data_IF_952470414999
#
_entry.id   IF_952470414999
#
_cell.length_a   1.000
_cell.length_b   1.000
_cell.length_c   1.000
_cell.angle_alpha   90.00
_cell.angle_beta   90.00
_cell.angle_gamma   90.00
#
_symmetry.space_group_name_H-M   'P 1'
#
loop_
_entity.id
_entity.type
_entity.pdbx_description
1 polymer ?
#
# COMPACT_ATOMS: atom_id res chain seq x y z
N UNK A 1 -25.81 -28.10 1.37
CA UNK A 1 -25.57 -26.93 1.75
C UNK A 1 -23.86 -26.21 1.49
N UNK A 2 -23.74 -26.08 0.39
CA UNK A 2 -22.27 -25.19 0.32
C UNK A 2 -22.43 -24.10 0.88
N UNK A 3 -21.41 -23.81 1.79
CA UNK A 3 -21.31 -22.33 2.94
C UNK A 3 -19.69 -22.38 2.19
N UNK A 4 -20.42 -20.82 1.22
CA UNK A 4 -18.87 -19.90 0.67
C UNK A 4 -18.34 -19.53 2.06
N UNK A 5 -16.81 -19.64 2.35
CA UNK A 5 -16.59 -18.68 3.64
C UNK A 5 -15.91 -17.39 2.91
N UNK A 6 -17.56 -16.56 3.23
CA UNK A 6 -16.82 -14.72 2.88
C UNK A 6 -15.65 -14.54 3.16
N UNK A 7 -15.48 -13.82 2.17
CA UNK A 7 -13.55 -13.05 2.75
C UNK A 7 -13.48 -12.58 3.72
N UNK A 8 -12.91 -13.39 5.06
CA UNK A 8 -12.55 -12.71 6.03
C UNK A 8 -12.02 -11.06 5.62
N UNK A 9 -13.26 -10.30 6.66
CA UNK A 9 -12.70 -8.70 6.07
C UNK A 9 -11.60 -8.43 7.22
N UNK A 10 -10.31 -8.46 6.56
CA UNK A 10 -9.16 -7.89 7.26
C UNK A 10 -8.94 -8.15 8.48
N UNK A 11 -9.42 -9.24 9.13
CA UNK A 11 -9.06 -9.52 11.24
C UNK A 11 -7.61 -10.13 10.61
N UNK A 12 -7.70 -10.10 12.59
CA UNK A 12 -5.86 -10.26 13.21
C UNK A 12 -6.53 -11.38 13.96
N UNK A 13 -5.71 -12.47 13.99
CA UNK A 13 -5.96 -13.73 14.98
C UNK A 13 -4.77 -14.20 15.74
N UNK A 14 -4.24 -14.14 16.60
CA UNK A 14 -3.38 -14.71 17.51
C UNK A 14 -4.00 -15.85 18.82
N UNK A 15 -3.62 -17.18 18.38
CA UNK A 15 -4.05 -18.33 19.21
C UNK A 15 -2.57 -19.02 19.57
N UNK A 16 -2.59 -19.15 21.12
CA UNK A 16 -1.76 -19.67 21.96
C UNK A 16 -2.46 -20.94 22.43
N UNK A 17 -1.67 -22.06 21.93
CA UNK A 17 -2.29 -23.45 22.31
C UNK A 17 -1.48 -24.33 23.79
N UNK A 18 -2.46 -24.46 24.05
CA UNK A 18 -1.84 -25.73 25.14
C UNK A 18 -2.20 -26.96 25.01
N UNK A 19 -2.46 -28.09 25.77
CA UNK A 19 -2.42 -29.76 25.81
C UNK A 19 -4.00 -29.84 24.60
N UNK A 20 -4.83 -29.31 25.01
CA UNK A 20 -6.45 -29.15 25.21
C UNK A 20 -6.29 -29.03 23.55
N UNK A 21 -5.38 -28.56 22.98
CA UNK A 21 -5.24 -28.57 21.37
C UNK A 21 -5.20 -30.08 20.85
N UNK A 22 -4.33 -30.76 21.47
CA UNK A 22 -4.27 -32.04 20.99
C UNK A 22 -5.07 -33.23 20.97
N UNK A 23 -6.69 -32.38 21.41
CA UNK A 23 -7.37 -33.51 22.07
C UNK A 23 -8.48 -33.64 21.12
N UNK A 24 -9.79 -33.96 20.83
CA UNK A 24 -10.77 -34.05 20.67
C UNK A 24 -11.75 -32.80 20.90
N UNK A 25 -11.13 -32.45 21.93
CA UNK A 25 -11.90 -30.81 22.05
C UNK A 25 -10.95 -29.92 21.23
N UNK A 26 -10.69 -29.99 20.61
CA UNK A 26 -9.35 -28.94 20.58
C UNK A 26 -10.01 -28.33 19.53
N UNK A 27 -9.89 -26.76 19.81
CA UNK A 27 -10.38 -25.57 18.26
C UNK A 27 -9.80 -25.76 17.30
N UNK A 28 -9.31 -26.90 16.15
CA UNK A 28 -9.23 -26.75 15.23
C UNK A 28 -10.39 -27.82 14.62
N UNK A 29 -10.83 -28.65 15.54
CA UNK A 29 -12.28 -29.33 15.03
C UNK A 29 -13.49 -28.25 14.71
N UNK A 30 -13.55 -26.76 15.35
CA UNK A 30 -14.22 -26.24 15.37
C UNK A 30 -14.19 -25.38 13.95
N UNK A 31 -15.34 -24.20 13.53
CA UNK A 31 -15.36 -24.03 12.35
C UNK A 31 -14.26 -22.58 12.47
N UNK A 32 -13.11 -22.29 13.53
CA UNK A 32 -12.24 -21.77 13.28
C UNK A 32 -10.84 -22.65 12.80
N UNK A 33 -11.11 -24.03 12.86
CA UNK A 33 -10.53 -24.39 12.10
C UNK A 33 -9.44 -24.60 10.35
N UNK A 34 -10.26 -23.51 9.92
CA UNK A 34 -10.51 -23.74 8.54
C UNK A 34 -9.43 -22.13 7.94
N UNK A 35 -9.24 -21.53 9.40
CA UNK A 35 -8.47 -20.19 9.37
C UNK A 35 -6.75 -20.36 10.28
N UNK A 36 -6.93 -21.76 11.29
CA UNK A 36 -5.81 -22.17 11.82
C UNK A 36 -4.67 -22.71 10.86
N UNK A 37 -3.34 -22.05 10.67
CA UNK A 37 -2.66 -22.34 9.95
C UNK A 37 -1.71 -23.82 10.09
N UNK A 38 -1.97 -24.88 11.36
CA UNK A 38 -1.65 -25.52 12.04
C UNK A 38 -2.63 -26.73 12.20
N UNK A 39 -2.63 -28.21 11.88
CA UNK A 39 -3.37 -29.08 12.55
C UNK A 39 -2.73 -29.84 13.27
N UNK A 40 -3.12 -30.07 14.43
CA UNK A 40 -2.91 -30.92 15.52
C UNK A 40 -2.45 -32.62 15.31
N UNK A 41 -1.57 -32.79 16.19
CA UNK A 41 -0.83 -34.42 15.34
C UNK A 41 -1.34 -35.28 16.66
N UNK A 42 -1.79 -34.92 17.44
CA UNK A 42 -2.72 -35.58 18.84
C UNK A 42 -1.71 -35.81 20.30
N UNK A 43 -0.47 -35.12 19.92
CA UNK A 43 0.76 -35.52 21.35
C UNK A 43 1.06 -34.27 21.41
N UNK A 44 1.76 -34.24 22.96
CA UNK A 44 2.15 -32.99 23.21
C UNK A 44 3.83 -33.08 23.73
N UNK A 45 4.32 -32.73 23.51
CA UNK A 45 5.82 -32.87 24.32
C UNK A 45 6.46 -32.00 25.03
N UNK A 46 6.77 -33.17 26.45
CA UNK A 46 6.91 -32.33 27.68
C UNK A 46 8.76 -32.68 28.30
N UNK A 47 9.26 -32.04 26.95
CA UNK A 47 10.72 -32.35 27.15
C UNK A 47 11.22 -30.39 26.93
N UNK A 48 12.37 -30.26 27.79
CA UNK A 48 13.12 -28.97 27.80
C UNK A 48 13.59 -28.87 26.45
N UNK A 49 13.57 -27.54 25.63
CA UNK A 49 14.09 -27.25 24.45
C UNK A 49 13.83 -25.63 24.44
N UNK A 50 14.90 -25.13 23.69
CA UNK A 50 15.16 -23.52 23.32
C UNK A 50 14.45 -23.50 22.23
N UNK A 51 13.41 -22.73 22.21
CA UNK A 51 13.14 -22.20 20.43
C UNK A 51 14.35 -21.58 20.01
N UNK A 52 13.69 -21.95 18.64
CA UNK A 52 14.59 -21.54 17.35
C UNK A 52 14.34 -20.67 16.71
N UNK A 53 15.09 -20.05 15.59
CA UNK A 53 14.20 -19.02 14.60
C UNK A 53 14.95 -19.93 13.26
N UNK A 54 13.34 -20.13 12.45
CA UNK A 54 13.85 -20.98 11.46
C UNK A 54 14.69 -20.54 10.49
N UNK A 55 14.87 -21.03 9.32
CA UNK A 55 15.36 -20.71 7.92
C UNK A 55 14.89 -19.35 7.41
N UNK A 56 13.19 -20.17 7.18
CA UNK A 56 12.17 -18.68 7.00
C UNK A 56 11.62 -17.67 7.92
N UNK A 57 12.06 -17.86 9.38
CA UNK A 57 12.06 -16.82 10.37
C UNK A 57 13.18 -16.09 10.45
N UNK A 58 14.40 -16.37 9.62
CA UNK A 58 15.47 -15.82 9.41
C UNK A 58 15.33 -14.23 8.69
N UNK A 59 14.39 -14.70 8.11
CA UNK A 59 13.89 -13.62 6.47
C UNK A 59 12.46 -12.68 7.17
N UNK A 60 11.72 -13.60 7.92
CA UNK A 60 10.46 -12.90 8.21
C UNK A 60 10.44 -11.48 9.12
N UNK A 61 10.00 -10.42 9.30
CA UNK A 61 10.13 -9.34 9.78
C UNK A 61 9.72 -9.64 11.54
N UNK A 62 8.91 -10.19 11.75
CA UNK A 62 8.58 -10.87 12.82
C UNK A 62 9.46 -11.07 14.05
N UNK A 63 10.43 -12.23 13.41
CA UNK A 63 11.65 -13.00 14.10
C UNK A 63 12.95 -12.47 13.67
N UNK A 64 13.19 -11.83 12.50
CA UNK A 64 14.09 -11.35 11.93
C UNK A 64 15.18 -10.45 12.80
N UNK A 65 15.98 -10.36 13.19
CA UNK A 65 16.82 -9.81 14.64
C UNK A 65 16.22 -9.54 15.65
N UNK A 66 15.40 -10.76 16.29
CA UNK A 66 15.19 -10.77 17.34
C UNK A 66 16.45 -11.26 18.26
N UNK A 67 16.46 -10.26 19.43
CA UNK A 67 17.79 -9.93 20.54
C UNK A 67 17.65 -11.50 20.80
N UNK A 68 18.69 -11.54 21.00
CA UNK A 68 19.43 -13.29 21.55
C UNK A 68 19.14 -13.93 20.63
N UNK A 69 18.53 -14.14 19.44
CA UNK A 69 18.48 -14.92 18.82
C UNK A 69 19.59 -16.08 18.60
N UNK A 70 20.74 -15.46 18.44
CA UNK A 70 21.98 -15.83 17.76
C UNK A 70 21.94 -15.68 16.23
N UNK A 71 23.10 -15.93 15.89
CA UNK A 71 23.35 -16.04 14.21
C UNK A 71 23.05 -17.64 13.75
N UNK A 72 22.40 -17.48 12.16
CA UNK A 72 22.14 -18.46 12.12
C UNK A 72 22.75 -19.37 11.83
N UNK A 73 22.19 -20.77 12.40
CA UNK A 73 22.94 -21.90 12.66
C UNK A 73 23.45 -21.95 14.21
N UNK A 74 23.48 -20.99 15.21
CA UNK A 74 23.95 -20.71 16.91
C UNK A 74 21.98 -21.21 17.25
N UNK A 75 22.64 -21.85 18.71
CA UNK A 75 22.00 -21.92 19.47
C UNK A 75 21.75 -20.44 20.30
N UNK A 76 20.33 -20.13 20.24
CA UNK A 76 20.22 -18.81 20.76
C UNK A 76 20.16 -18.45 22.56
N UNK A 77 20.22 -17.73 22.78
CA UNK A 77 21.13 -17.50 24.43
C UNK A 77 19.37 -17.39 25.01
N UNK A 78 18.45 -17.68 24.59
CA UNK A 78 17.24 -18.10 25.03
C UNK A 78 16.72 -18.97 25.98
N UNK A 79 15.94 -19.03 27.25
CA UNK A 79 15.69 -19.77 28.37
C UNK A 79 14.91 -20.38 27.68
N UNK A 80 14.71 -22.15 28.26
CA UNK A 80 14.05 -22.76 27.72
C UNK A 80 12.35 -23.08 28.12
N UNK A 81 11.68 -23.59 27.05
CA UNK A 81 10.59 -23.96 27.46
C UNK A 81 10.26 -26.16 27.53
N UNK A 82 9.35 -25.96 28.00
CA UNK A 82 9.03 -27.51 28.59
C UNK A 82 7.90 -28.27 27.78
N UNK A 83 6.49 -27.40 27.01
CA UNK A 83 6.01 -27.43 26.37
C UNK A 83 5.69 -27.46 25.27
N UNK A 84 5.57 -28.32 23.84
CA UNK A 84 4.74 -27.84 22.59
C UNK A 84 3.51 -28.93 22.26
N UNK A 85 2.81 -28.54 22.09
CA UNK A 85 1.91 -29.27 21.21
C UNK A 85 2.20 -29.46 19.43
N UNK A 86 2.23 -30.51 19.01
CA UNK A 86 2.83 -31.09 18.32
C UNK A 86 1.75 -30.76 16.88
N UNK A 87 2.04 -30.43 15.98
CA UNK A 87 1.50 -30.28 14.45
C UNK A 87 1.92 -30.35 13.70
N UNK A 88 1.07 -30.07 12.60
CA UNK A 88 1.68 -30.36 11.08
C UNK A 88 0.90 -29.08 10.36
N UNK A 89 2.02 -27.79 10.11
CA UNK A 89 2.00 -26.56 8.93
C UNK A 89 1.04 -27.15 7.96
N UNK A 90 0.04 -26.80 7.58
CA UNK A 90 -0.90 -27.07 6.67
C UNK A 90 -0.52 -26.06 5.43
N UNK A 91 -0.75 -24.29 6.19
CA UNK A 91 -0.59 -23.12 5.52
C UNK A 91 0.14 -22.04 6.20
N UNK A 92 0.82 -20.84 5.70
CA UNK A 92 1.99 -20.24 6.68
C UNK A 92 2.98 -20.55 6.93
N UNK A 93 3.64 -19.86 7.54
CA UNK A 93 5.33 -19.78 7.84
C UNK A 93 5.91 -19.61 9.25
N UNK A 94 6.26 -21.19 9.48
CA UNK A 94 6.80 -21.74 10.94
C UNK A 94 8.53 -20.84 11.13
N UNK A 95 8.22 -19.88 11.69
CA UNK A 95 9.00 -18.82 12.22
C UNK A 95 10.04 -19.36 13.03
N UNK A 96 9.40 -19.90 14.42
CA UNK A 96 9.86 -20.39 14.93
C UNK A 96 9.61 -22.00 15.33
N UNK A 97 10.69 -22.91 15.95
CA UNK A 97 10.80 -23.57 15.76
C UNK A 97 10.81 -24.22 17.33
N UNK A 98 10.47 -25.80 18.12
CA UNK A 98 10.71 -25.77 19.20
C UNK A 98 11.25 -27.57 19.21
N UNK A 99 10.53 -28.06 19.92
CA UNK A 99 11.21 -29.19 20.68
C UNK A 99 11.32 -30.20 19.28
N UNK A 100 12.29 -30.86 19.04
CA UNK A 100 12.52 -32.13 17.67
C UNK A 100 12.08 -31.37 16.42
N UNK A 101 12.77 -29.96 16.34
CA UNK A 101 12.73 -29.16 15.22
C UNK A 101 11.19 -28.59 14.77
N UNK A 102 10.25 -28.96 15.90
CA UNK A 102 8.66 -29.03 15.10
C UNK A 102 8.41 -27.90 15.30
N UNK A 103 7.07 -27.31 14.27
CA UNK A 103 6.98 -25.87 14.88
C UNK A 103 6.41 -25.40 16.15
N UNK A 104 6.62 -24.24 16.46
CA UNK A 104 6.68 -23.50 17.35
C UNK A 104 5.44 -22.19 17.41
N UNK A 105 5.67 -21.17 16.32
CA UNK A 105 5.15 -19.93 16.03
C UNK A 105 5.18 -20.11 14.69
N UNK A 106 3.40 -20.05 13.95
CA UNK A 106 3.17 -20.04 13.04
C UNK A 106 2.51 -19.06 12.60
N UNK A 107 2.72 -18.29 11.28
CA UNK A 107 2.32 -16.85 10.87
C UNK A 107 1.76 -17.20 9.42
N UNK A 108 0.65 -16.88 9.17
CA UNK A 108 -0.53 -17.06 8.00
C UNK A 108 -1.36 -15.78 7.80
N UNK A 109 -1.38 -15.96 6.38
CA UNK A 109 -2.24 -15.09 5.98
C UNK A 109 -3.40 -15.16 4.96
N UNK A 110 -4.39 -15.50 5.83
CA UNK A 110 -5.95 -15.71 4.88
C UNK A 110 -6.76 -15.00 4.72
N UNK A 111 -6.69 -14.78 2.89
CA UNK A 111 -7.68 -13.96 2.50
C UNK A 111 -6.80 -12.10 2.67
N UNK A 112 -7.35 -11.06 3.39
CA UNK A 112 -7.16 -10.26 3.68
C UNK A 112 -6.81 -10.10 5.19
N UNK A 113 -6.74 -11.43 5.62
CA UNK A 113 -6.38 -11.28 7.16
C UNK A 113 -5.17 -11.61 7.46
N UNK A 114 -5.05 -11.82 8.79
CA UNK A 114 -3.64 -12.48 9.13
C UNK A 114 -3.63 -13.56 10.36
N UNK A 115 -3.44 -14.18 10.67
CA UNK A 115 -3.12 -15.24 11.55
C UNK A 115 -1.80 -15.72 12.15
N UNK A 116 -1.80 -15.71 13.76
CA UNK A 116 -0.46 -16.16 14.43
C UNK A 116 -1.03 -17.25 15.21
N UNK A 117 -0.11 -18.30 14.91
CA UNK A 117 -0.78 -19.45 16.09
C UNK A 117 0.47 -20.16 16.65
N UNK A 118 0.57 -19.87 17.82
CA UNK A 118 1.78 -20.86 18.69
C UNK A 118 1.20 -22.01 19.36
N UNK A 119 2.34 -23.10 19.26
CA UNK A 119 2.12 -24.07 19.59
C UNK A 119 2.56 -24.04 21.18
N UNK A 120 2.54 -23.40 21.66
CA UNK A 120 2.94 -23.57 23.59
C UNK A 120 2.30 -22.54 24.54
N UNK A 121 1.40 -22.38 25.42
CA UNK A 121 1.00 -21.32 26.35
C UNK A 121 2.04 -21.25 27.52
N UNK A 122 3.87 -21.57 26.93
CA UNK A 122 4.94 -21.23 28.00
C UNK A 122 5.57 -20.10 27.58
N UNK A 123 5.06 -19.13 26.71
CA UNK A 123 5.90 -18.14 26.12
C UNK A 123 5.85 -17.50 28.13
N UNK A 124 5.01 -17.03 28.57
CA UNK A 124 5.32 -16.37 29.73
C UNK A 124 6.50 -17.17 30.78
N UNK A 125 7.09 -17.90 30.32
CA UNK A 125 8.63 -18.27 31.06
C UNK A 125 9.79 -17.37 30.88
N UNK A 126 9.29 -16.68 29.10
CA UNK A 126 10.77 -15.88 29.26
C UNK A 126 10.70 -14.06 29.73
N UNK A 127 9.46 -14.16 30.41
CA UNK A 127 9.27 -12.83 30.93
C UNK A 127 9.44 -13.06 32.68
N UNK A 128 9.22 -14.52 33.05
CA UNK A 128 9.54 -14.93 34.17
C UNK A 128 11.26 -14.83 34.35
N UNK A 129 12.12 -14.55 33.13
CA UNK A 129 13.10 -14.65 33.17
C UNK A 129 14.02 -16.14 33.59
N UNK A 130 13.27 -17.09 33.30
CA UNK A 130 13.57 -18.29 33.56
C UNK A 130 14.52 -18.90 32.04
N UNK A 131 15.76 -19.69 32.76
CA UNK A 131 17.02 -20.04 32.12
C UNK A 131 17.60 -18.38 31.12
N UNK A 132 17.48 -17.41 32.10
CA UNK A 132 18.15 -16.33 30.87
C UNK A 132 16.71 -15.70 30.14
N UNK A 133 15.45 -16.25 30.29
CA UNK A 133 14.66 -15.38 29.76
C UNK A 133 14.54 -15.49 28.48
N UNK A 134 14.02 -14.54 27.83
CA UNK A 134 13.74 -14.11 26.15
C UNK A 134 12.94 -12.97 25.65
N UNK A 135 12.86 -12.63 24.47
CA UNK A 135 12.48 -11.64 23.66
C UNK A 135 10.97 -11.20 23.34
N UNK A 136 10.40 -11.87 24.73
CA UNK A 136 8.84 -12.16 24.78
C UNK A 136 7.88 -10.68 24.55
N UNK A 137 8.57 -9.76 25.38
CA UNK A 137 7.98 -8.05 24.86
C UNK A 137 8.02 -7.90 23.50
N UNK A 138 8.83 -8.23 23.23
CA UNK A 138 9.58 -7.99 21.61
C UNK A 138 8.33 -8.47 20.64
N UNK A 139 8.70 -10.14 21.18
CA UNK A 139 8.00 -10.92 19.67
C UNK A 139 6.54 -10.68 19.78
N UNK A 140 5.59 -10.50 21.13
CA UNK A 140 3.94 -9.99 21.34
C UNK A 140 4.20 -9.05 20.52
N UNK A 141 4.81 -8.19 20.72
CA UNK A 141 4.74 -6.28 19.98
C UNK A 141 5.02 -6.89 18.70
N UNK A 142 5.94 -7.18 17.95
CA UNK A 142 6.20 -7.56 16.69
C UNK A 142 4.80 -8.67 16.19
N UNK A 143 4.26 -9.21 16.89
CA UNK A 143 3.39 -10.61 16.16
C UNK A 143 1.64 -9.45 16.28
N UNK A 144 2.04 -8.70 17.33
CA UNK A 144 0.30 -8.28 17.35
C UNK A 144 0.65 -7.07 16.16
N UNK A 145 2.05 -6.13 16.13
CA UNK A 145 1.74 -5.15 14.94
C UNK A 145 1.40 -5.91 13.21
N UNK A 146 2.36 -6.61 13.31
CA UNK A 146 2.28 -7.94 12.28
C UNK A 146 0.48 -8.17 12.08
N UNK A 147 0.26 -8.85 12.58
CA UNK A 147 -1.42 -8.68 12.97
C UNK A 147 -2.12 -7.50 12.31
N UNK A 148 -1.85 -6.52 12.95
CA UNK A 148 -2.34 -5.13 12.35
C UNK A 148 -2.22 -4.71 11.01
N UNK A 149 -1.28 -5.62 10.25
CA UNK A 149 -0.43 -4.71 9.37
C UNK A 149 0.26 -3.57 9.06
N UNK A 150 0.91 -3.58 10.44
CA UNK A 150 2.03 -2.20 9.84
C UNK A 150 2.74 -2.51 9.06
N UNK A 151 3.21 -1.27 8.04
CA UNK A 151 3.96 -1.27 7.12
C UNK A 151 5.34 -1.61 7.12
N UNK A 152 5.92 -1.78 8.66
CA UNK A 152 6.93 -1.97 8.74
C UNK A 152 7.59 -4.02 9.12
N UNK A 153 5.92 -4.31 8.96
CA UNK A 153 6.33 -5.71 9.90
C UNK A 153 5.57 -6.39 8.04
N UNK A 154 5.72 -5.59 7.12
CA UNK A 154 5.32 -6.61 5.62
C UNK A 154 6.42 -7.34 5.48
N UNK A 155 6.22 -8.55 4.98
CA UNK A 155 7.36 -9.83 4.72
C UNK A 155 7.87 -9.32 2.95
N UNK A 156 6.46 -8.36 2.58
CA UNK A 156 7.04 -8.48 0.75
C UNK A 156 7.11 -6.67 0.64
N UNK A 157 8.04 -6.02 1.05
CA UNK A 157 8.11 -4.60 1.06
C UNK A 157 9.07 -4.06 -0.38
N UNK A 158 8.97 -3.06 -0.94
CA UNK A 158 9.76 -1.95 -1.31
C UNK A 158 10.26 -0.60 -1.01
N UNK A 159 11.19 0.06 -0.64
CA UNK A 159 11.60 1.35 -0.16
C UNK A 159 12.27 2.19 -0.56
N UNK A 160 12.38 3.32 -1.17
CA UNK A 160 13.51 3.91 -1.67
C UNK A 160 13.40 5.33 -0.26
N UNK A 161 14.51 5.55 0.01
CA UNK A 161 14.86 6.75 1.05
C UNK A 161 15.93 7.35 0.15
N UNK A 162 15.82 8.81 -0.07
CA UNK A 162 16.84 9.84 -0.52
C UNK A 162 17.73 9.99 1.12
N UNK A 163 19.07 10.13 1.47
CA UNK A 163 19.94 10.99 2.10
C UNK A 163 21.22 11.16 1.31
N UNK A 164 21.16 12.27 1.88
CA UNK A 164 22.67 13.16 1.30
C UNK A 164 23.38 13.23 0.13
N UNK A 165 22.41 13.17 -1.00
CA UNK A 165 22.65 12.91 -2.56
C UNK A 165 22.67 11.12 -2.90
N UNK A 166 22.21 10.47 -2.08
CA UNK A 166 22.43 9.39 -2.36
C UNK A 166 20.73 8.30 -1.87
N UNK A 167 20.22 7.92 -3.14
CA UNK A 167 19.07 6.79 -2.63
C UNK A 167 19.58 5.44 -2.15
N UNK A 168 19.24 4.86 -1.00
CA UNK A 168 18.90 3.76 -0.32
C UNK A 168 17.84 2.73 -0.65
N UNK A 169 18.16 2.04 -1.92
CA UNK A 169 16.84 1.19 -2.08
C UNK A 169 16.59 -0.60 -1.24
N UNK A 170 15.52 -0.51 -0.36
CA UNK A 170 15.66 -1.53 0.27
C UNK A 170 14.55 -2.51 -0.06
N UNK A 171 15.11 -3.81 0.09
CA UNK A 171 14.14 -4.83 -0.49
C UNK A 171 13.75 -5.70 0.31
N UNK A 172 12.46 -6.02 1.28
CA UNK A 172 12.38 -6.99 2.50
C UNK A 172 11.80 -8.02 1.56
N UNK A 173 12.11 -9.39 1.62
CA UNK A 173 11.34 -10.85 1.19
C UNK A 173 11.60 -11.73 1.68
N UNK A 174 10.51 -12.83 1.46
CA UNK A 174 10.78 -14.08 2.21
C UNK A 174 11.66 -15.25 1.43
N UNK A 175 11.87 -14.85 -0.01
CA UNK A 175 12.57 -15.41 -1.09
C UNK A 175 14.07 -15.81 -0.34
N UNK A 176 14.58 -16.44 -0.74
CA UNK A 176 15.73 -16.57 -0.96
C UNK A 176 17.09 -15.95 -2.26
N UNK A 177 16.33 -14.98 -2.83
CA UNK A 177 17.21 -14.12 -4.20
C UNK A 177 15.96 -13.03 -3.97
N UNK A 178 16.65 -11.98 -4.63
CA UNK A 178 16.42 -10.44 -4.82
C UNK A 178 15.76 -9.90 -6.40
N UNK A 179 14.98 -10.05 -6.30
CA UNK A 179 14.40 -9.38 -8.45
C UNK A 179 15.24 -8.22 -8.66
N UNK A 180 15.97 -8.06 -9.70
CA UNK A 180 16.37 -6.91 -10.27
C UNK A 180 15.43 -5.72 -9.93
N UNK A 181 16.15 -4.58 -9.61
CA UNK A 181 15.13 -3.27 -9.48
C UNK A 181 15.32 -2.27 -10.22
N UNK A 182 14.39 -2.10 -11.02
CA UNK A 182 14.98 -0.96 -12.07
C UNK A 182 14.27 0.57 -11.85
N UNK A 183 15.43 1.19 -12.01
CA UNK A 183 15.03 3.11 -11.34
C UNK A 183 14.49 3.13 -13.01
N UNK A 184 13.71 4.64 -12.30
CA UNK A 184 13.91 5.34 -13.60
C UNK A 184 14.10 6.86 -12.68
N UNK A 185 14.83 7.89 -13.51
CA UNK A 185 15.10 8.94 -13.26
C UNK A 185 14.08 9.81 -13.99
N UNK A 186 14.67 11.18 -12.92
CA UNK A 186 13.44 12.19 -13.94
C UNK A 186 13.39 12.84 -14.71
N UNK A 187 14.28 12.23 -15.49
CA UNK A 187 14.51 12.73 -16.80
C UNK A 187 14.23 11.41 -18.14
N UNK A 188 13.83 10.33 -17.07
CA UNK A 188 12.83 9.25 -18.13
C UNK A 188 13.87 8.16 -18.57
N UNK A 189 15.13 8.45 -18.12
CA UNK A 189 16.11 7.53 -18.59
C UNK A 189 15.90 6.55 -17.31
N UNK A 190 16.28 4.91 -17.72
CA UNK A 190 16.20 4.03 -17.10
C UNK A 190 17.61 3.50 -16.87
N UNK A 191 17.72 2.26 -15.47
CA UNK A 191 18.39 1.45 -15.19
C UNK A 191 18.30 0.78 -14.07
N UNK A 192 18.95 -0.78 -14.50
CA UNK A 192 18.78 -1.35 -13.52
C UNK A 192 19.97 -1.84 -12.67
N UNK A 193 19.21 -2.20 -11.25
CA UNK A 193 19.46 -2.22 -9.84
C UNK A 193 19.95 -3.63 -9.53
N UNK A 194 21.12 -3.90 -9.36
CA UNK A 194 21.22 -5.60 -8.46
C UNK A 194 21.44 -5.21 -7.15
N UNK A 195 20.54 -5.66 -5.46
CA UNK A 195 20.67 -5.80 -4.74
C UNK A 195 21.46 -6.49 -4.33
N UNK A 196 22.57 -5.92 -3.42
CA UNK A 196 23.35 -6.96 -2.25
C UNK A 196 22.75 -7.33 -0.84
N UNK A 197 22.83 -8.67 -0.75
CA UNK A 197 22.11 -8.69 0.61
C UNK A 197 22.90 -8.17 2.00
N UNK A 198 22.00 -7.73 2.48
CA UNK A 198 22.33 -6.99 3.58
C UNK A 198 22.10 -7.70 4.90
N UNK A 199 20.81 -8.39 4.74
CA UNK A 199 20.59 -9.05 5.98
C UNK A 199 19.84 -10.46 5.19
N UNK A 200 20.05 -11.65 5.97
CA UNK A 200 18.51 -12.88 5.48
C UNK A 200 17.22 -12.08 5.54
N UNK A 201 16.73 -12.13 3.86
CA UNK A 201 15.27 -11.23 3.14
C UNK A 201 15.79 -9.89 3.29
N UNK A 202 16.77 -9.05 3.46
CA UNK A 202 17.09 -7.17 2.72
C UNK A 202 18.30 -7.76 2.56
N UNK A 203 17.42 -7.23 0.63
CA UNK A 203 17.86 -6.71 0.00
C UNK A 203 18.58 -5.39 -0.18
N UNK A 204 19.83 -4.20 -0.30
CA UNK A 204 20.43 -3.38 -0.36
C UNK A 204 20.52 -2.85 -1.69
N UNK A 205 20.64 -1.43 -2.58
CA UNK A 205 20.73 -1.15 -3.37
C UNK A 205 21.49 0.36 -2.60
N UNK A 206 22.73 0.83 -3.53
CA UNK A 206 22.93 2.38 -2.88
C UNK A 206 23.07 3.05 -4.33
N UNK A 207 22.07 3.93 -4.43
CA UNK A 207 22.89 5.15 -5.73
C UNK A 207 23.33 6.18 -5.39
N UNK A 208 24.03 6.97 -6.38
CA UNK A 208 24.52 8.20 -5.97
C UNK A 208 23.71 8.81 -7.00
N UNK A 209 23.33 9.88 -6.73
CA UNK A 209 22.04 10.83 -7.41
C UNK A 209 22.36 11.90 -7.64
N UNK A 210 22.84 12.80 -9.17
CA UNK A 210 22.93 14.18 -9.33
C UNK A 210 22.03 15.38 -9.42
N UNK A 211 20.82 14.14 -10.02
CA UNK A 211 19.71 15.52 -10.62
C UNK A 211 18.31 15.59 -9.32
N UNK A 212 17.76 16.93 -8.93
CA UNK A 212 16.95 16.53 -8.53
C UNK A 212 15.72 16.00 -8.97
N UNK A 213 14.22 15.69 -8.28
CA UNK A 213 13.35 15.12 -8.91
C UNK A 213 12.57 13.87 -8.44
N UNK A 214 11.84 13.12 -8.73
CA UNK A 214 11.27 12.29 -8.47
C UNK A 214 11.87 10.79 -8.94
N UNK A 215 11.99 9.87 -8.31
CA UNK A 215 12.80 8.70 -8.55
C UNK A 215 11.87 7.19 -8.77
N UNK A 216 11.51 6.71 -9.79
CA UNK A 216 10.36 5.72 -9.56
C UNK A 216 11.69 4.08 -9.28
N UNK A 217 10.91 3.22 -8.50
CA UNK A 217 11.51 2.08 -8.08
C UNK A 217 10.39 0.90 -8.46
N UNK A 218 11.00 -0.09 -9.23
CA UNK A 218 9.74 -0.96 -10.02
C UNK A 218 10.36 -2.42 -9.46
N UNK A 219 10.63 -2.99 -9.11
CA UNK A 219 10.93 -4.70 -8.74
C UNK A 219 10.28 -5.87 -10.02
N UNK A 220 9.36 -5.52 -10.42
CA UNK A 220 8.22 -6.05 -11.11
C UNK A 220 6.80 -6.20 -10.98
N UNK A 221 7.03 -6.58 -9.07
CA UNK A 221 5.62 -6.81 -8.22
C UNK A 221 5.79 -5.66 -7.33
N UNK A 222 6.60 -4.84 -7.03
CA UNK A 222 6.86 -3.77 -6.39
C UNK A 222 6.92 -2.48 -6.72
N UNK A 223 6.33 -1.15 -6.15
CA UNK A 223 6.88 -0.06 -6.59
C UNK A 223 7.01 0.87 -5.33
N UNK A 224 7.83 1.90 -5.50
CA UNK A 224 8.34 2.63 -4.78
C UNK A 224 8.78 3.60 -5.78
N UNK A 225 8.76 4.85 -4.61
CA UNK A 225 9.43 6.57 -5.08
C UNK A 225 10.22 7.19 -4.43
N UNK A 226 10.81 7.64 -4.53
CA UNK A 226 12.26 8.56 -3.67
C UNK A 226 12.47 9.93 -4.53
N UNK A 227 11.67 10.99 -3.56
CA UNK A 227 12.41 12.45 -3.83
C UNK A 227 14.02 13.13 -3.37
N UNK A 228 14.57 13.25 -4.33
CA UNK A 228 15.63 13.93 -4.14
C UNK A 228 15.86 15.25 -4.59
N UNK A 229 16.25 16.28 -3.80
CA UNK A 229 16.54 17.62 -3.95
C UNK A 229 16.29 18.04 -2.43
N UNK A 230 16.42 19.75 -2.62
CA UNK A 230 16.20 20.45 -1.13
C UNK A 230 14.52 20.61 -0.93
N UNK A 231 14.48 19.85 0.40
CA UNK A 231 13.15 19.61 1.17
C UNK A 231 12.24 21.06 0.91
N UNK A 232 13.07 22.46 0.77
CA UNK A 232 12.68 23.69 0.44
C UNK A 232 12.84 24.19 -0.71
N UNK A 233 11.95 23.77 -1.77
CA UNK A 233 11.92 24.68 -3.04
C UNK A 233 12.12 25.94 -3.34
N UNK A 234 12.78 26.26 -4.44
CA UNK A 234 12.43 27.93 -4.44
C UNK A 234 11.42 28.68 -4.69
N UNK A 235 10.32 28.01 -4.73
CA UNK A 235 8.71 28.61 -4.57
C UNK A 235 8.20 28.69 -3.55
N UNK A 236 9.29 28.16 -2.28
CA UNK A 236 8.65 28.14 -1.18
C UNK A 236 9.64 29.26 -0.22
N UNK A 237 10.97 29.76 -0.87
CA UNK A 237 12.03 30.60 -0.26
C UNK A 237 11.50 32.03 -0.13
N UNK A 238 9.90 32.46 -0.95
CA UNK A 238 9.96 33.90 -0.84
C UNK A 238 8.22 33.58 -0.86
N UNK A 239 7.64 33.49 0.44
CA UNK A 239 5.84 33.32 0.31
C UNK A 239 4.71 34.49 0.24
N UNK A 240 6.15 35.59 0.23
CA UNK A 240 5.95 36.99 0.70
C UNK A 240 5.33 37.04 -1.23
N UNK A 241 3.51 37.51 -1.11
CA UNK A 241 2.91 38.24 -2.66
C UNK A 241 3.46 39.04 -3.05
N UNK A 242 4.19 39.38 -4.02
CA UNK A 242 4.48 40.32 -4.92
C UNK A 242 3.97 40.61 -6.29
N UNK A 243 3.79 41.74 -6.79
CA UNK A 243 3.32 42.53 -7.77
C UNK A 243 4.53 42.56 -8.88
N UNK A 244 5.64 42.85 -8.33
CA UNK A 244 6.87 43.03 -9.04
C UNK A 244 6.91 42.61 -10.34
N UNK A 245 6.74 41.17 -9.91
CA UNK A 245 6.89 40.08 -10.92
C UNK A 245 6.68 39.89 -12.40
N UNK A 246 5.42 40.03 -12.26
CA UNK A 246 3.81 40.57 -12.93
C UNK A 246 3.98 41.28 -13.76
N UNK A 247 3.95 43.00 -13.02
CA UNK A 247 3.76 44.10 -13.34
C UNK A 247 4.43 44.41 -14.99
N UNK A 248 5.46 43.88 -15.43
CA UNK A 248 5.66 44.00 -16.99
C UNK A 248 4.80 43.48 -17.58
N UNK A 249 4.25 42.35 -17.91
CA UNK A 249 2.89 41.63 -18.34
C UNK A 249 1.93 42.16 -18.12
N UNK A 250 1.84 42.88 -16.77
CA UNK A 250 0.38 43.55 -16.74
C UNK A 250 -0.07 44.85 -17.38
N UNK A 251 1.17 45.90 -17.57
CA UNK A 251 1.48 46.95 -18.07
C UNK A 251 1.43 46.26 -19.90
N UNK A 252 2.04 45.42 -20.37
CA UNK A 252 2.09 44.74 -21.65
C UNK A 252 0.60 44.55 -22.16
N UNK A 253 -0.07 44.08 -20.76
CA UNK A 253 -1.68 43.77 -21.99
C UNK A 253 -2.55 44.84 -21.27
N UNK A 254 -2.16 45.49 -20.99
CA UNK A 254 -3.06 46.79 -20.34
C UNK A 254 -4.17 46.12 -19.36
N UNK A 255 -3.55 45.03 -18.62
CA UNK A 255 -4.68 44.60 -17.16
C UNK A 255 -4.07 45.13 -16.37
N UNK A 256 -4.89 44.57 -14.68
CA UNK A 256 -4.76 45.05 -13.60
C UNK A 256 -4.06 43.87 -12.57
N UNK A 257 -3.17 44.13 -11.67
CA UNK A 257 -3.18 43.67 -10.05
C UNK A 257 -3.88 44.11 -9.15
N UNK A 258 -4.96 43.43 -8.46
CA UNK A 258 -5.56 43.67 -7.49
C UNK A 258 -5.16 42.84 -6.08
N UNK A 259 -4.93 43.39 -5.01
CA UNK A 259 -4.83 43.07 -3.91
C UNK A 259 -5.77 42.61 -2.93
N UNK A 260 -6.21 41.67 -2.66
CA UNK A 260 -7.22 40.99 -2.49
C UNK A 260 -7.60 41.03 -1.21
N UNK A 261 -6.65 41.69 -0.20
CA UNK A 261 -6.73 42.07 1.10
C UNK A 261 -7.18 43.71 1.72
N UNK A 262 -7.13 43.73 0.48
CA UNK A 262 -6.98 45.61 0.25
C UNK A 262 -9.02 45.90 -0.47
N UNK A 263 -8.71 45.64 -1.14
CA UNK A 263 -9.74 45.73 -2.26
C UNK A 263 -11.03 44.89 -2.77
N UNK A 264 -10.83 43.59 -1.61
CA UNK A 264 -11.95 42.07 -1.57
C UNK A 264 -11.82 42.02 -3.42
N UNK A 265 -12.69 41.01 -3.36
CA UNK A 265 -12.84 40.29 -4.59
C UNK A 265 -13.55 41.42 -6.31
N UNK A 266 -12.50 41.42 -7.45
CA UNK A 266 -12.54 42.23 -8.33
C UNK A 266 -14.14 41.73 -9.30
N UNK A 267 -14.11 42.81 -9.58
CA UNK A 267 -15.14 42.32 -10.46
C UNK A 267 -14.62 42.02 -12.16
N UNK A 268 -15.47 40.37 -12.72
CA UNK A 268 -14.51 40.02 -13.81
C UNK A 268 -15.41 40.72 -14.91
N UNK A 269 -15.19 41.19 -16.03
CA UNK A 269 -15.76 41.87 -16.88
C UNK A 269 -14.64 41.13 -18.77
N UNK A 270 -15.82 40.90 -19.16
CA UNK A 270 -15.08 40.73 -20.44
C UNK A 270 -14.90 41.64 -21.75
N UNK A 271 -13.78 42.03 -22.56
CA UNK A 271 -13.08 43.12 -22.79
C UNK A 271 -13.20 42.68 -24.15
N UNK A 272 -13.03 43.45 -25.53
CA UNK A 272 -12.82 43.48 -26.37
C UNK A 272 -11.14 43.36 -26.53
N UNK A 273 -10.42 43.57 -27.47
CA UNK A 273 -8.86 43.48 -28.25
C UNK A 273 -8.99 44.91 -28.32
N UNK A 274 -8.01 45.48 -28.11
CA UNK A 274 -7.32 46.81 -27.44
C UNK A 274 -7.80 47.81 -27.40
N UNK A 275 -8.89 47.37 -26.03
CA UNK A 275 -9.77 47.76 -24.73
C UNK A 275 -8.83 48.01 -23.77
N UNK A 276 -8.72 48.83 -22.42
CA UNK A 276 -8.15 47.94 -21.46
C UNK A 276 -8.83 47.10 -20.95
N UNK A 277 -7.90 45.95 -20.16
CA UNK A 277 -8.15 44.90 -19.69
C UNK A 277 -8.27 45.10 -18.21
N UNK A 278 -8.38 45.99 -17.61
CA UNK A 278 -8.33 46.27 -16.51
C UNK A 278 -8.76 47.70 -15.63
N UNK A 279 -9.08 47.76 -14.14
CA UNK A 279 -8.95 48.35 -13.30
C UNK A 279 -8.89 48.98 -11.83
N UNK A 280 -9.00 49.40 -11.30
CA UNK A 280 -9.06 49.55 -9.68
C UNK A 280 -9.55 48.76 -9.33
N UNK A 281 -10.57 48.05 -9.90
CA UNK A 281 -11.69 47.51 -8.92
C UNK A 281 -12.22 46.06 -9.29
N UNK A 282 -11.51 45.97 -10.75
CA UNK A 282 -11.88 45.31 -12.09
C UNK A 282 -11.23 44.65 -12.92
N UNK A 283 -11.08 43.42 -13.17
CA UNK A 283 -10.01 42.43 -14.22
C UNK A 283 -11.04 41.95 -15.46
N UNK A 284 -10.18 42.29 -16.75
CA UNK A 284 -10.65 42.11 -17.99
C UNK A 284 -10.41 40.89 -18.72
N UNK A 285 -11.46 39.81 -18.97
CA UNK A 285 -10.69 38.53 -19.49
C UNK A 285 -11.44 39.20 -21.16
N UNK A 286 -10.11 38.72 -21.97
CA UNK A 286 -10.05 39.36 -23.54
C UNK A 286 -11.22 38.08 -24.19
N UNK A 287 -11.38 38.41 -25.02
CA UNK A 287 -12.60 37.27 -25.26
C UNK A 287 -11.81 37.08 -27.30
N UNK A 288 -11.50 35.87 -27.20
CA UNK A 288 -10.78 35.79 -28.04
C UNK A 288 -11.63 35.27 -29.25
N UNK A 289 -12.96 35.06 -29.47
CA UNK A 289 -13.86 34.08 -30.49
C UNK A 289 -13.85 33.04 -30.42
N UNK A 290 -12.84 32.25 -29.45
CA UNK A 290 -12.81 30.73 -29.78
C UNK A 290 -14.20 30.10 -29.10
N UNK A 291 -15.39 29.86 -30.10
CA UNK A 291 -15.97 28.81 -29.86
C UNK A 291 -15.93 27.52 -29.85
N UNK A 292 -16.12 26.68 -29.16
CA UNK A 292 -15.81 25.06 -29.33
C UNK A 292 -17.32 25.13 -29.84
N UNK A 293 -17.71 24.27 -30.65
CA UNK A 293 -19.55 23.83 -30.96
C UNK A 293 -20.09 22.70 -29.72
N UNK A 294 -20.28 23.11 -28.74
CA UNK A 294 -20.99 22.01 -27.64
C UNK A 294 -21.97 21.07 -28.39
N UNK A 295 -22.71 21.01 -29.64
CA UNK A 295 -23.44 20.40 -29.77
C UNK A 295 -24.46 21.29 -30.86
N UNK A 296 -25.24 20.21 -31.97
CA UNK A 296 -25.89 20.76 -32.78
C UNK A 296 -27.39 20.58 -32.35
N UNK A 297 -27.89 21.36 -31.50
CA UNK A 297 -29.44 21.17 -31.75
C UNK A 297 -30.17 21.02 -32.33
N UNK A 298 -30.64 19.88 -32.71
CA UNK A 298 -31.98 19.74 -34.06
C UNK A 298 -33.27 20.14 -33.48
N UNK A 299 -33.67 21.07 -33.40
CA UNK A 299 -35.22 21.23 -33.33
C UNK A 299 -35.87 20.74 -34.57
N UNK A 300 -36.88 19.41 -34.16
CA UNK A 300 -37.54 19.31 -34.87
C UNK A 300 -39.00 20.39 -35.82
N UNK A 301 -39.11 20.78 -36.54
CA UNK A 301 -39.78 21.59 -37.66
C UNK A 301 -41.13 21.41 -37.12
N UNK A 302 -41.73 20.37 -37.24
CA UNK A 302 -42.97 19.88 -36.80
C UNK A 302 -42.90 18.72 -35.73
N UNK A 303 -44.18 18.28 -34.97
CA UNK A 303 -44.39 17.24 -33.99
C UNK A 303 -45.07 16.06 -35.04
N UNK A 304 -44.16 15.15 -34.39
CA UNK A 304 -44.49 13.84 -35.11
C UNK A 304 -45.42 13.63 -35.37
N UNK A 305 -46.37 13.32 -34.57
CA UNK A 305 -47.74 13.70 -34.59
C UNK A 305 -48.59 13.95 -35.95
N UNK A 306 -47.80 15.43 -36.26
CA UNK A 306 -48.54 15.96 -37.61
C UNK A 306 -48.11 15.44 -38.71
N UNK A 307 -46.86 15.01 -39.09
CA UNK A 307 -46.50 14.46 -40.37
C UNK A 307 -47.10 12.97 -40.48
N UNK A 308 -47.29 12.06 -38.79
CA UNK A 308 -47.95 10.98 -39.38
C UNK A 308 -49.28 11.10 -39.28
N UNK A 309 -49.93 12.11 -39.59
CA UNK A 309 -51.41 12.31 -39.61
C UNK A 309 -51.64 13.22 -41.41
N UNK A 310 -50.43 13.48 -41.64
CA UNK A 310 -50.41 14.06 -43.43
C UNK A 310 -49.96 12.62 -44.01
N UNK A 311 -49.18 11.89 -43.52
CA UNK A 311 -48.62 10.95 -44.25
C UNK A 311 -50.46 9.74 -44.56
N UNK A 312 -51.07 9.69 -43.01
CA UNK A 312 -52.09 8.86 -43.36
C UNK A 312 -53.33 9.76 -44.42
N UNK A 313 -53.26 10.81 -43.96
CA UNK A 313 -54.32 11.55 -45.29
C UNK A 313 -54.07 10.72 -46.17
N UNK A 314 -52.59 11.37 -47.03
CA UNK A 314 -51.81 11.04 -48.36
C UNK A 314 -52.35 10.14 -48.78
N UNK A 315 -51.37 8.73 -47.75
CA UNK A 315 -52.67 6.86 -48.33
C UNK A 315 -53.61 7.19 -48.31
N UNK A 316 -54.69 7.96 -47.27
CA UNK A 316 -56.18 7.89 -47.54
C UNK A 316 -56.46 8.40 -48.42
N UNK A 317 -55.88 9.62 -49.09
CA UNK A 317 -56.76 10.11 -50.87
C UNK A 317 -55.71 9.01 -51.97
N UNK A 318 -54.96 8.61 -51.34
CA UNK A 318 -54.13 7.95 -52.26
C UNK A 318 -55.34 6.34 -52.92
N UNK A 319 -55.41 5.77 -51.35
CA UNK A 319 -56.49 4.71 -51.50
C UNK A 319 -57.75 5.11 -51.96
N UNK A 320 -58.49 6.14 -51.36
CA UNK A 320 -59.82 6.82 -52.46
C UNK A 320 -59.52 7.34 -53.89
N UNK A 321 -58.73 7.67 -54.25
CA UNK A 321 -58.52 7.76 -55.47
C UNK A 321 -58.17 6.26 -56.87
N UNK A 322 -57.50 5.54 -56.36
CA UNK A 322 -57.26 4.29 -56.85
C UNK A 322 -58.80 3.33 -56.61
N UNK A 323 -59.70 3.22 -55.85
CA UNK A 323 -60.70 2.57 -55.51
C UNK A 323 -61.83 3.29 -56.27
N UNK A 324 -61.91 4.41 -57.11
CA UNK A 324 -62.93 5.08 -57.66
C UNK A 324 -62.63 4.97 -59.55
#
# INVERSE_FOLDING_TARGET
SSWHPSPVTGGALLVSVGPVFATQRSLYRTPLGGVLPAAPLGDVLETGFKPKVTEIGQRHPVTANLPQAGDPGKEPEWGRWFRLVTARTEHGNAVLSGAEDKPLVILDRVGQGRVAQMMSDQLWLWNRGIDGGGPQPELVRRVAHWLMKEPDLEEEALRATSVGGRIEVTRRTLATTFPVVTMTSPDGSTRKIELRQASPGLGLGVIDVDKPGLYRFDDGTLRTVAAVGNPDPLEFSDVRATDQKLRPLVEASGGSIVWLADNGDPDVRSVRPGRAAGGSDWIGLRRNEGYTVAGINQLPLLPGILVAMAFLLALGSAWWREGR
#
